data_IF_847161745696
#
_entry.id   IF_847161745696
#
_cell.length_a   1.000
_cell.length_b   1.000
_cell.length_c   1.000
_cell.angle_alpha   90.00
_cell.angle_beta   90.00
_cell.angle_gamma   90.00
#
_symmetry.space_group_name_H-M   'P 1'
#
loop_
_entity.id
_entity.type
_entity.pdbx_description
1 polymer ?
#
# COMPACT_ATOMS: atom_id res chain seq x y z
N UNK A 1 86.49 22.86 2.94
CA UNK A 1 85.21 22.21 2.12
C UNK A 1 84.90 21.08 2.60
N UNK A 2 83.73 21.52 3.29
CA UNK A 2 82.15 21.68 3.16
C UNK A 2 81.62 19.85 3.54
N UNK A 3 80.81 19.55 4.20
CA UNK A 3 79.93 20.04 4.90
C UNK A 3 79.42 18.73 5.91
N UNK A 4 78.85 18.94 7.01
CA UNK A 4 77.60 19.55 7.76
C UNK A 4 76.75 18.35 8.11
N UNK A 5 76.37 18.61 9.37
CA UNK A 5 75.86 17.62 10.32
C UNK A 5 74.40 17.31 9.64
N UNK A 6 73.80 16.56 10.09
CA UNK A 6 72.22 17.09 11.20
C UNK A 6 71.33 14.89 11.56
N UNK A 7 71.91 15.28 12.49
CA UNK A 7 70.25 15.62 13.59
C UNK A 7 69.43 14.69 13.58
N UNK A 8 69.09 13.69 14.35
CA UNK A 8 67.78 12.60 14.48
C UNK A 8 66.93 13.07 15.49
N UNK A 9 65.73 13.87 15.22
CA UNK A 9 64.12 14.05 15.97
C UNK A 9 63.29 13.34 16.39
N UNK A 10 63.21 12.38 17.23
CA UNK A 10 62.04 11.61 17.31
C UNK A 10 60.56 12.22 17.18
N UNK A 11 59.91 12.30 16.08
CA UNK A 11 58.74 12.82 16.21
C UNK A 11 56.93 11.40 16.72
N UNK A 12 56.84 11.24 17.64
CA UNK A 12 55.40 10.77 18.13
C UNK A 12 54.68 11.13 17.63
N UNK A 13 53.77 9.91 16.67
CA UNK A 13 52.32 10.72 16.24
C UNK A 13 51.64 10.09 17.02
N UNK A 14 50.48 10.43 18.01
CA UNK A 14 49.33 10.41 18.19
C UNK A 14 48.61 11.03 17.62
N UNK A 15 48.25 9.65 16.93
CA UNK A 15 46.50 9.07 15.94
C UNK A 15 45.75 9.35 17.35
N UNK A 16 44.72 10.22 17.22
CA UNK A 16 43.48 10.31 18.08
C UNK A 16 42.14 9.90 17.29
N UNK A 17 41.79 8.83 17.06
CA UNK A 17 40.97 8.64 16.16
C UNK A 17 39.71 9.12 16.86
N UNK A 18 38.72 9.85 15.94
CA UNK A 18 37.61 10.52 16.39
C UNK A 18 36.96 9.63 15.65
N UNK A 19 35.51 9.10 16.76
CA UNK A 19 34.77 8.13 16.49
C UNK A 19 33.59 8.63 16.14
N UNK A 20 33.36 9.08 14.77
CA UNK A 20 31.82 9.78 14.47
C UNK A 20 30.67 9.16 14.67
N UNK A 21 30.07 9.04 15.44
CA UNK A 21 28.62 8.51 15.37
C UNK A 21 27.61 8.40 14.52
N UNK A 22 27.82 8.15 13.23
CA UNK A 22 26.84 8.06 12.68
C UNK A 22 25.40 7.16 12.77
N UNK A 23 24.62 7.94 13.06
CA UNK A 23 23.27 7.92 13.00
C UNK A 23 22.70 7.27 11.64
N UNK A 24 22.81 6.07 12.14
CA UNK A 24 22.32 5.05 11.15
C UNK A 24 21.03 5.32 10.95
N UNK A 25 19.95 6.12 9.97
CA UNK A 25 18.87 6.22 9.72
C UNK A 25 18.79 4.78 8.82
N UNK A 26 17.94 4.12 9.59
CA UNK A 26 17.47 2.72 9.23
C UNK A 26 16.19 3.43 7.99
N UNK A 27 16.62 2.74 6.42
CA UNK A 27 16.05 2.91 5.88
C UNK A 27 14.51 2.38 6.05
N UNK A 28 13.37 2.94 5.76
CA UNK A 28 12.12 2.29 6.53
C UNK A 28 12.00 1.20 5.25
N UNK A 29 11.99 0.14 5.14
CA UNK A 29 12.32 -1.05 4.00
C UNK A 29 10.76 -0.92 3.46
N UNK A 30 10.88 0.02 2.38
CA UNK A 30 9.23 0.03 1.16
C UNK A 30 9.77 1.81 0.48
N UNK A 31 8.51 1.71 -0.29
CA UNK A 31 8.95 3.17 -0.85
C UNK A 31 7.87 3.81 0.02
N UNK A 32 8.00 4.99 0.78
CA UNK A 32 6.80 5.84 1.22
C UNK A 32 5.78 6.20 0.51
N UNK A 33 4.18 6.14 1.24
CA UNK A 33 3.05 6.69 0.43
C UNK A 33 3.30 8.00 0.17
N UNK A 34 3.14 8.93 -0.87
CA UNK A 34 2.96 10.07 -1.55
C UNK A 34 1.45 10.14 -1.08
N UNK A 35 1.14 11.31 0.29
CA UNK A 35 -0.23 11.22 0.38
C UNK A 35 -0.84 12.60 -1.01
N UNK A 36 -1.59 12.64 -1.16
CA UNK A 36 -2.98 13.30 -2.22
C UNK A 36 -3.98 13.49 -1.10
N UNK A 37 -4.59 14.87 -0.71
CA UNK A 37 -6.06 15.46 -0.57
C UNK A 37 -6.71 14.49 -1.56
N UNK A 38 -7.83 14.69 -1.26
CA UNK A 38 -9.05 14.27 -1.83
C UNK A 38 -10.58 14.47 -0.89
N UNK A 39 -11.75 14.27 -1.41
CA UNK A 39 -12.68 14.80 -0.71
C UNK A 39 -13.09 13.93 0.34
N UNK A 40 -12.93 12.62 0.17
CA UNK A 40 -13.28 11.66 1.35
C UNK A 40 -11.92 11.19 2.28
N UNK A 41 -10.94 11.64 1.82
CA UNK A 41 -9.56 11.74 2.73
C UNK A 41 -8.34 11.73 2.04
N UNK A 42 -7.23 10.66 2.18
CA UNK A 42 -6.19 10.92 1.68
C UNK A 42 -5.82 9.93 0.87
N UNK A 43 -5.27 9.63 -0.21
CA UNK A 43 -4.98 8.41 -1.29
C UNK A 43 -3.01 8.80 -1.36
N UNK A 44 -2.67 7.51 -2.06
CA UNK A 44 -1.26 7.80 -2.14
C UNK A 44 -1.41 7.36 -3.48
N UNK A 45 -0.57 8.69 -3.93
CA UNK A 45 -0.15 8.56 -5.58
C UNK A 45 0.79 7.42 -6.25
N UNK A 46 0.26 6.51 -7.06
CA UNK A 46 0.96 5.83 -7.90
C UNK A 46 0.80 6.61 -9.08
N UNK A 47 1.93 6.19 -9.80
CA UNK A 47 2.18 6.15 -11.22
C UNK A 47 3.19 4.91 -12.40
N UNK A 48 3.49 4.84 -13.95
CA UNK A 48 4.35 4.10 -13.82
C UNK A 48 5.75 4.05 -13.00
N UNK A 49 6.35 5.33 -12.92
CA UNK A 49 7.84 5.05 -12.53
C UNK A 49 7.74 4.69 -11.08
N UNK A 50 6.54 5.27 -10.23
CA UNK A 50 6.90 5.40 -8.63
C UNK A 50 5.00 4.65 -7.85
N UNK A 51 5.33 3.96 -6.87
CA UNK A 51 4.24 3.57 -6.04
C UNK A 51 4.59 3.39 -4.76
N UNK A 52 3.85 3.45 -3.81
CA UNK A 52 4.20 2.64 -2.28
C UNK A 52 4.50 1.71 -2.51
N UNK A 53 5.69 0.89 -0.95
CA UNK A 53 5.70 -0.64 -1.06
C UNK A 53 6.12 -1.23 0.17
N UNK A 54 5.18 -2.22 0.56
CA UNK A 54 5.21 -2.80 2.10
C UNK A 54 6.51 -3.81 1.85
N UNK A 55 7.64 -3.46 2.69
CA UNK A 55 8.45 -4.31 2.92
C UNK A 55 8.48 -4.88 4.82
N UNK A 56 7.72 -5.83 4.95
CA UNK A 56 7.56 -5.93 6.64
C UNK A 56 8.80 -6.86 6.66
N UNK A 57 9.89 -6.75 8.18
CA UNK A 57 10.48 -7.53 8.75
C UNK A 57 10.04 -8.39 9.83
N UNK A 58 9.37 -9.80 9.80
CA UNK A 58 8.94 -9.92 10.95
C UNK A 58 9.63 -9.93 12.38
N UNK A 59 9.41 -9.74 13.57
CA UNK A 59 10.57 -9.73 14.68
C UNK A 59 11.11 -11.05 14.94
N UNK A 60 12.14 -11.33 15.13
CA UNK A 60 12.97 -12.36 14.85
C UNK A 60 13.02 -13.33 16.64
N UNK A 61 13.01 -12.42 16.93
CA UNK A 61 13.51 -12.43 18.72
C UNK A 61 12.08 -13.28 19.60
N UNK A 62 12.52 -13.71 20.53
CA UNK A 62 11.14 -14.07 21.25
C UNK A 62 10.40 -12.89 22.03
N UNK A 63 9.06 -12.59 22.14
CA UNK A 63 8.57 -11.72 22.90
C UNK A 63 8.16 -10.09 22.16
N UNK A 64 9.52 -10.21 20.98
CA UNK A 64 9.15 -8.78 20.10
C UNK A 64 7.52 -8.93 19.10
N UNK A 65 7.40 -7.74 19.10
CA UNK A 65 6.02 -7.49 18.34
C UNK A 65 6.03 -6.49 17.56
N UNK A 66 5.76 -6.48 16.17
CA UNK A 66 5.27 -5.41 14.88
C UNK A 66 3.91 -5.26 14.92
N UNK A 67 3.77 -3.66 15.10
CA UNK A 67 2.46 -3.01 15.10
C UNK A 67 2.26 -2.32 14.01
N UNK A 68 1.53 -2.84 13.01
CA UNK A 68 1.44 -2.28 11.65
C UNK A 68 0.08 -0.98 12.26
N UNK A 69 0.25 0.15 11.78
CA UNK A 69 -0.81 1.28 11.86
C UNK A 69 -1.21 2.07 10.27
N UNK A 70 -2.67 1.96 10.40
CA UNK A 70 -2.72 3.05 9.19
C UNK A 70 -3.85 3.86 9.99
N UNK A 71 -3.88 5.52 9.52
CA UNK A 71 -4.71 6.39 9.79
C UNK A 71 -5.60 7.24 9.23
N UNK A 72 -6.44 7.74 8.90
CA UNK A 72 -7.57 8.45 8.54
C UNK A 72 -6.64 10.31 8.15
N UNK A 73 -5.62 10.69 9.46
CA UNK A 73 -4.76 11.52 9.76
C UNK A 73 -3.81 10.94 8.35
N UNK A 74 -3.58 9.86 7.69
CA UNK A 74 -2.24 9.77 7.22
C UNK A 74 -1.58 8.65 7.53
N UNK A 75 -1.37 7.88 8.64
CA UNK A 75 -0.38 6.81 8.26
C UNK A 75 -0.67 5.76 7.59
N UNK A 76 0.25 4.91 6.75
CA UNK A 76 -0.24 3.69 6.23
C UNK A 76 0.76 3.13 6.12
N UNK A 77 0.42 1.69 6.65
CA UNK A 77 1.15 0.92 7.13
C UNK A 77 2.31 0.97 7.71
N UNK A 78 2.19 1.94 8.93
CA UNK A 78 3.41 2.87 9.35
C UNK A 78 3.99 1.43 10.49
N UNK A 79 5.00 0.81 10.47
CA UNK A 79 5.62 -0.18 11.45
C UNK A 79 6.35 0.15 12.47
N UNK A 80 6.07 0.34 14.09
CA UNK A 80 6.17 0.49 14.93
C UNK A 80 6.78 -1.17 15.82
N UNK A 81 8.15 -1.17 16.12
CA UNK A 81 8.41 -2.50 16.68
C UNK A 81 8.43 -2.40 18.52
N UNK A 82 8.59 -3.38 19.36
CA UNK A 82 7.76 -3.57 20.48
C UNK A 82 8.41 -4.59 20.96
N UNK A 83 8.17 -4.78 22.24
CA UNK A 83 8.08 -6.10 23.12
C UNK A 83 6.94 -6.75 24.21
N UNK A 84 6.51 -7.90 24.16
CA UNK A 84 5.86 -8.36 25.44
C UNK A 84 6.16 -8.19 26.57
N UNK A 85 7.30 -8.02 27.08
CA UNK A 85 7.96 -8.72 28.07
C UNK A 85 8.55 -7.64 28.80
N UNK A 86 8.23 -5.68 28.03
CA UNK A 86 8.66 -4.69 28.60
C UNK A 86 7.40 -3.83 29.25
N UNK A 87 7.73 -3.11 30.63
CA UNK A 87 6.34 -2.59 30.97
C UNK A 87 6.20 -1.18 30.02
N UNK A 88 7.53 -1.00 28.86
CA UNK A 88 7.31 0.01 28.48
C UNK A 88 6.17 -0.04 27.81
N UNK A 89 5.24 1.43 27.86
CA UNK A 89 4.05 1.71 26.63
C UNK A 89 4.59 2.15 25.13
N UNK A 90 4.27 1.79 24.31
CA UNK A 90 4.02 2.00 23.02
C UNK A 90 2.91 3.10 22.58
N UNK A 91 3.81 4.20 22.12
CA UNK A 91 3.24 5.52 21.87
C UNK A 91 2.81 5.40 20.10
N UNK A 92 1.71 5.33 19.32
CA UNK A 92 1.81 5.31 17.71
C UNK A 92 1.14 6.74 17.87
N UNK A 93 2.05 7.58 17.49
CA UNK A 93 2.32 8.79 17.56
C UNK A 93 1.31 8.91 15.88
N UNK A 94 0.15 9.78 15.77
CA UNK A 94 -0.28 9.68 14.26
C UNK A 94 0.36 10.76 13.45
N UNK A 95 -0.18 10.75 12.08
CA UNK A 95 0.67 11.42 10.68
C UNK A 95 0.17 13.40 11.44
N UNK A 96 1.60 13.74 11.07
CA UNK A 96 1.20 15.61 11.89
C UNK A 96 1.71 16.11 10.24
N UNK A 97 0.74 16.94 9.58
CA UNK A 97 0.88 17.66 8.25
C UNK A 97 1.90 18.60 8.30
N UNK A 98 1.73 19.34 10.03
CA UNK A 98 2.53 20.29 9.82
C UNK A 98 3.89 19.94 10.37
N UNK A 99 4.60 18.92 10.46
CA UNK A 99 5.88 18.84 10.70
C UNK A 99 6.68 18.77 9.18
N UNK A 100 5.95 18.09 8.26
CA UNK A 100 6.35 17.80 7.14
C UNK A 100 6.55 19.14 6.24
N UNK A 101 6.01 20.23 6.47
CA UNK A 101 6.55 21.42 5.72
C UNK A 101 7.50 22.53 6.83
N UNK A 102 7.72 21.81 7.74
CA UNK A 102 9.37 22.78 7.85
C UNK A 102 10.57 22.04 7.10
N UNK A 103 10.39 21.20 7.44
CA UNK A 103 11.49 20.03 6.51
C UNK A 103 11.58 20.21 4.78
N UNK A 104 10.45 20.70 4.38
CA UNK A 104 10.36 20.99 2.94
C UNK A 104 10.93 22.46 3.14
N UNK A 105 10.26 23.70 3.92
CA UNK A 105 11.00 24.78 4.09
C UNK A 105 12.83 24.77 4.16
N UNK A 106 13.18 23.88 4.70
CA UNK A 106 14.44 24.31 5.09
C UNK A 106 14.89 23.99 3.34
N UNK A 107 14.56 23.39 1.99
CA UNK A 107 15.25 22.92 0.89
C UNK A 107 14.79 23.95 -0.33
N UNK A 108 14.24 24.84 0.26
CA UNK A 108 14.19 26.11 -1.40
C UNK A 108 14.33 27.49 -0.77
N UNK A 109 15.82 27.67 -1.15
CA UNK A 109 15.89 29.46 -0.99
C UNK A 109 16.15 29.29 -2.74
N UNK A 110 15.33 30.21 -3.20
CA UNK A 110 14.92 30.96 -4.39
C UNK A 110 14.64 30.08 -5.65
N UNK A 111 13.30 30.65 -6.43
CA UNK A 111 12.79 31.83 -7.18
C UNK A 111 11.83 32.51 -7.17
N UNK A 112 11.68 33.92 -7.58
CA UNK A 112 10.07 34.21 -7.62
C UNK A 112 9.30 34.16 -8.44
N UNK A 113 7.84 34.46 -8.75
CA UNK A 113 7.32 34.92 -9.48
C UNK A 113 6.43 33.54 -10.30
N UNK A 114 5.25 33.46 -10.55
CA UNK A 114 4.57 34.69 -10.83
C UNK A 114 2.42 34.25 -9.96
N UNK A 115 1.69 35.00 -10.51
CA UNK A 115 0.57 34.99 -9.86
C UNK A 115 -0.26 34.28 -10.72
N UNK A 116 -1.49 33.24 -9.70
CA UNK A 116 -1.83 32.73 -9.60
C UNK A 116 -3.95 33.23 -8.27
N UNK A 117 -4.90 33.29 -9.36
CA UNK A 117 -6.15 33.38 -8.39
C UNK A 117 -6.56 32.62 -7.17
N UNK A 118 -5.73 32.22 -5.95
CA UNK A 118 -6.12 32.04 -5.29
C UNK A 118 -6.67 32.34 -3.55
N UNK A 119 -6.89 33.60 -3.85
CA UNK A 119 -7.13 34.43 -2.74
C UNK A 119 -8.30 33.89 -2.12
N UNK A 120 -9.31 33.84 -2.64
CA UNK A 120 -10.83 33.42 -2.59
C UNK A 120 -11.16 32.02 -1.64
N UNK A 121 -10.64 31.02 -2.28
CA UNK A 121 -10.78 29.31 -1.91
C UNK A 121 -9.72 29.28 -0.49
N UNK A 122 -8.67 30.12 -0.04
CA UNK A 122 -7.89 30.33 1.13
C UNK A 122 -9.39 30.87 2.39
N UNK A 123 -9.91 31.78 1.67
CA UNK A 123 -10.74 32.26 2.62
C UNK A 123 -12.01 31.44 3.06
N UNK A 124 -12.88 30.91 2.35
CA UNK A 124 -13.71 29.76 2.55
C UNK A 124 -13.51 28.85 3.52
N UNK A 125 -12.07 28.62 3.24
CA UNK A 125 -11.72 27.53 3.92
C UNK A 125 -11.26 27.39 5.27
N UNK A 126 -10.66 28.73 5.08
CA UNK A 126 -10.28 29.20 6.79
C UNK A 126 -11.77 29.75 7.70
N UNK A 127 -12.58 29.85 6.51
CA UNK A 127 -13.75 30.07 7.59
C UNK A 127 -14.74 28.49 8.32
N UNK A 128 -14.77 27.61 7.87
CA UNK A 128 -14.77 26.22 7.88
C UNK A 128 -14.21 25.47 9.21
N UNK A 129 -12.91 25.99 8.97
CA UNK A 129 -11.85 25.35 10.46
C UNK A 129 -12.25 26.03 11.33
N UNK A 130 -12.55 27.47 11.59
CA UNK A 130 -12.44 27.99 12.66
C UNK A 130 -13.55 27.67 13.65
N UNK A 131 -14.74 27.01 13.52
CA UNK A 131 -15.54 26.90 14.50
C UNK A 131 -15.63 25.14 15.09
N UNK A 132 -14.40 24.70 15.59
CA UNK A 132 -14.24 23.65 16.41
C UNK A 132 -13.58 24.25 17.06
N UNK A 133 -13.35 24.71 17.83
CA UNK A 133 -13.07 24.90 19.79
C UNK A 133 -13.17 23.70 20.37
N UNK A 134 -12.13 23.31 19.94
CA UNK A 134 -12.15 21.33 20.77
C UNK A 134 -11.70 22.11 22.34
N UNK A 135 -12.66 22.21 23.21
CA UNK A 135 -12.66 22.08 24.70
C UNK A 135 -11.69 21.33 24.98
N UNK A 136 -10.34 21.42 25.86
CA UNK A 136 -9.46 20.27 25.99
C UNK A 136 -10.14 19.93 27.43
N UNK A 137 -11.03 18.94 27.16
CA UNK A 137 -11.72 18.04 28.49
C UNK A 137 -10.61 17.15 28.53
N UNK A 138 -9.97 16.69 29.22
CA UNK A 138 -8.93 15.59 29.44
C UNK A 138 -9.62 14.41 29.25
N UNK A 139 -9.94 13.61 28.52
CA UNK A 139 -11.15 12.76 28.09
C UNK A 139 -9.89 11.67 28.57
N UNK A 140 -10.71 11.18 29.72
CA UNK A 140 -10.06 10.05 30.58
C UNK A 140 -10.06 8.94 29.56
N UNK A 141 -8.48 8.29 29.27
CA UNK A 141 -8.64 6.69 28.03
C UNK A 141 -8.98 5.72 29.44
N UNK A 142 -10.21 4.89 29.23
CA UNK A 142 -10.58 3.81 30.01
C UNK A 142 -10.19 2.82 29.10
N UNK A 143 -9.05 2.13 30.46
CA UNK A 143 -8.51 0.74 29.96
C UNK A 143 -9.30 -0.01 29.29
N UNK A 144 -8.77 -0.47 28.79
CA UNK A 144 -9.09 -2.06 27.69
C UNK A 144 -8.07 -3.16 27.94
N UNK A 145 -8.92 -4.15 28.84
CA UNK A 145 -7.85 -5.29 28.43
C UNK A 145 -8.52 -6.51 27.71
N UNK A 146 -7.49 -6.79 26.67
CA UNK A 146 -7.96 -8.07 26.02
C UNK A 146 -6.79 -9.21 26.15
N UNK A 147 -7.57 -10.41 25.75
CA UNK A 147 -6.91 -11.81 26.47
C UNK A 147 -6.81 -12.29 25.24
N UNK A 148 -6.19 -13.19 24.80
CA UNK A 148 -6.06 -14.48 23.54
C UNK A 148 -5.87 -15.27 24.52
N UNK A 149 -7.10 -16.41 24.15
CA UNK A 149 -7.63 -17.80 24.74
C UNK A 149 -6.72 -18.83 23.45
N UNK A 150 -5.81 -19.81 23.40
CA UNK A 150 -5.51 -20.46 22.16
C UNK A 150 -6.06 -21.63 22.61
N UNK A 151 -6.87 -21.91 23.91
CA UNK A 151 -7.24 -23.30 23.48
C UNK A 151 -9.03 -23.36 22.96
N UNK A 152 -9.24 -22.01 22.93
CA UNK A 152 -10.27 -22.22 22.08
C UNK A 152 -9.94 -21.67 20.20
N UNK A 153 -10.36 -22.85 19.39
CA UNK A 153 -10.13 -22.86 18.01
C UNK A 153 -11.06 -22.34 17.45
N UNK A 154 -11.28 -21.50 15.97
CA UNK A 154 -12.11 -21.48 15.11
C UNK A 154 -11.99 -21.68 14.18
N UNK A 155 -12.58 -21.09 13.14
CA UNK A 155 -12.48 -21.49 11.34
C UNK A 155 -11.16 -21.31 11.17
N UNK A 156 -10.57 -21.97 10.00
CA UNK A 156 -9.79 -21.55 9.14
C UNK A 156 -9.78 -20.33 8.03
N UNK A 157 -8.67 -19.97 8.20
CA UNK A 157 -9.22 -18.66 7.36
C UNK A 157 -8.38 -19.53 5.61
N UNK A 158 -8.88 -18.60 4.71
CA UNK A 158 -8.60 -19.33 3.56
C UNK A 158 -8.05 -18.56 2.82
N UNK A 159 -8.40 -17.21 2.73
CA UNK A 159 -7.35 -16.16 2.27
C UNK A 159 -8.51 -14.96 1.95
N UNK A 160 -7.76 -13.89 1.93
CA UNK A 160 -7.93 -12.48 1.32
C UNK A 160 -7.86 -11.85 -0.06
N UNK A 161 -8.57 -11.28 -0.69
CA UNK A 161 -8.86 -10.89 -1.94
C UNK A 161 -9.44 -9.64 -2.51
N UNK A 162 -9.39 -9.54 -3.87
CA UNK A 162 -10.60 -8.94 -4.37
C UNK A 162 -11.40 -9.23 -5.71
N UNK A 163 -12.61 -8.30 -6.28
CA UNK A 163 -12.70 -9.15 -7.51
C UNK A 163 -11.91 -8.73 -8.66
N UNK A 164 -12.05 -9.76 -9.74
CA UNK A 164 -11.81 -9.26 -10.88
C UNK A 164 -12.84 -9.70 -12.01
N UNK A 165 -13.18 -8.21 -11.97
CA UNK A 165 -14.47 -8.46 -12.94
C UNK A 165 -14.27 -7.75 -14.28
N UNK A 166 -14.98 -7.50 -15.55
CA UNK A 166 -15.06 -7.25 -16.74
C UNK A 166 -14.14 -5.52 -16.71
N UNK A 167 -14.61 -5.16 -15.81
CA UNK A 167 -14.67 -3.27 -15.75
C UNK A 167 -12.81 -3.07 -15.42
N UNK A 168 -12.59 -4.26 -13.81
CA UNK A 168 -11.27 -4.11 -13.41
C UNK A 168 -10.47 -4.41 -14.81
N UNK A 169 -10.26 -6.13 -15.46
CA UNK A 169 -9.70 -6.73 -16.28
C UNK A 169 -9.69 -5.00 -17.61
N UNK A 170 -10.94 -4.44 -18.00
CA UNK A 170 -10.72 -3.60 -18.84
C UNK A 170 -9.66 -2.17 -18.54
N UNK A 171 -9.97 -1.69 -17.27
CA UNK A 171 -8.84 -0.52 -16.73
C UNK A 171 -7.70 -1.34 -16.52
N UNK A 172 -7.37 -1.97 -16.43
CA UNK A 172 -6.13 -2.48 -16.42
C UNK A 172 -5.41 -3.14 -17.99
N UNK A 173 -5.85 -2.90 -18.17
CA UNK A 173 -5.90 -3.52 -19.99
C UNK A 173 -5.65 -2.25 -20.97
N UNK A 174 -6.02 -1.17 -20.34
CA UNK A 174 -5.64 -0.14 -21.28
C UNK A 174 -4.78 1.26 -20.43
N UNK A 175 -4.58 0.54 -19.29
CA UNK A 175 -3.55 1.87 -18.25
C UNK A 175 -2.04 0.95 -19.03
N UNK A 176 -1.02 2.46 -18.49
CA UNK A 176 0.43 2.01 -19.06
C UNK A 176 1.04 0.89 -18.43
N UNK A 177 1.71 0.10 -19.16
CA UNK A 177 2.32 -1.65 -18.71
C UNK A 177 3.13 -1.19 -17.00
N UNK A 178 3.77 -0.47 -16.92
CA UNK A 178 4.02 0.00 -15.62
C UNK A 178 3.33 0.39 -14.65
N UNK A 179 2.35 1.12 -14.87
CA UNK A 179 1.58 1.49 -13.88
C UNK A 179 0.72 0.43 -13.21
N UNK A 180 0.20 -0.41 -14.17
CA UNK A 180 -0.35 -1.93 -14.51
C UNK A 180 0.30 -3.11 -13.24
N UNK A 181 1.66 -2.98 -13.79
CA UNK A 181 2.64 -3.77 -13.28
C UNK A 181 2.67 -3.80 -11.19
N UNK A 182 2.48 -2.14 -11.30
CA UNK A 182 2.62 -1.41 -9.76
C UNK A 182 1.42 -1.96 -9.04
N UNK A 183 0.36 -1.70 -9.64
CA UNK A 183 -0.81 -2.05 -8.88
C UNK A 183 -0.98 -3.36 -9.05
N UNK A 184 -0.60 -4.56 -9.52
CA UNK A 184 -0.54 -5.63 -9.21
C UNK A 184 -0.23 -6.09 -8.05
N UNK A 185 1.28 -5.70 -8.40
CA UNK A 185 2.56 -5.81 -7.30
C UNK A 185 2.00 -5.26 -6.21
N UNK A 186 1.22 -4.03 -5.51
CA UNK A 186 0.62 -3.65 -4.48
C UNK A 186 -0.85 -4.76 -3.90
N UNK A 187 -1.21 -5.49 -4.84
CA UNK A 187 -2.37 -6.27 -4.44
C UNK A 187 -1.70 -7.37 -3.70
N UNK A 188 -0.82 -8.10 -5.13
CA UNK A 188 -0.63 -9.61 -5.25
C UNK A 188 0.63 -10.21 -4.30
N UNK A 189 1.95 -9.31 -4.35
CA UNK A 189 3.14 -9.60 -4.28
C UNK A 189 3.16 -9.72 -2.87
N UNK A 190 4.00 -10.81 -2.33
CA UNK A 190 3.76 -10.84 -0.52
C UNK A 190 4.91 -10.25 -0.17
N UNK A 191 5.65 -9.94 -1.04
CA UNK A 191 7.43 -9.03 -0.84
C UNK A 191 7.21 -7.64 -0.76
N UNK A 192 6.34 -7.14 -1.33
CA UNK A 192 6.23 -5.71 -1.63
C UNK A 192 4.75 -5.04 -1.58
N UNK A 193 4.10 -6.11 -1.52
CA UNK A 193 2.32 -5.68 -1.38
C UNK A 193 1.40 -6.35 -0.25
N UNK A 194 0.28 -5.87 -0.66
CA UNK A 194 -0.77 -6.70 0.68
C UNK A 194 -0.76 -8.51 0.46
N UNK A 195 0.03 -8.79 -0.67
CA UNK A 195 -0.30 -10.15 -0.54
C UNK A 195 -1.78 -10.80 -0.67
N UNK A 196 -2.56 -10.70 -1.60
CA UNK A 196 -3.79 -11.23 -2.18
C UNK A 196 -3.49 -12.46 -2.28
N UNK A 197 -4.43 -13.30 -2.01
CA UNK A 197 -4.62 -14.84 -2.04
C UNK A 197 -5.71 -15.41 -2.79
N UNK A 198 -6.70 -14.69 -2.57
CA UNK A 198 -7.90 -14.90 -3.39
C UNK A 198 -8.64 -14.18 -4.44
N UNK A 199 -8.92 -14.24 -5.42
CA UNK A 199 -9.95 -13.75 -6.25
C UNK A 199 -10.92 -14.18 -6.67
N UNK A 200 -12.04 -13.06 -6.51
CA UNK A 200 -13.76 -13.58 -7.28
C UNK A 200 -13.34 -13.10 -8.93
N UNK A 201 -14.14 -13.81 -9.61
CA UNK A 201 -14.67 -13.58 -10.83
C UNK A 201 -16.40 -13.77 -10.97
N UNK A 202 -16.38 -13.12 -12.44
CA UNK A 202 -17.83 -13.86 -12.78
C UNK A 202 -18.16 -14.92 -13.86
N UNK A 203 -18.30 -15.86 -14.02
CA UNK A 203 -18.99 -16.55 -15.32
C UNK A 203 -19.41 -16.21 -16.21
N UNK A 204 -19.31 -15.47 -17.33
CA UNK A 204 -19.93 -14.59 -18.25
C UNK A 204 -20.00 -12.58 -17.34
N UNK A 205 -21.02 -12.65 -17.89
CA UNK A 205 -21.52 -10.88 -17.71
C UNK A 205 -21.73 -10.90 -15.86
N UNK A 206 -21.25 -9.42 -15.51
CA UNK A 206 -21.76 -8.86 -14.15
C UNK A 206 -22.99 -7.55 -14.36
N UNK A 207 -22.95 -6.95 -13.49
CA UNK A 207 -23.14 -5.30 -13.35
C UNK A 207 -22.12 -4.77 -13.62
N UNK A 208 -20.65 -5.18 -13.66
CA UNK A 208 -19.50 -4.37 -14.04
C UNK A 208 -18.73 -5.30 -14.66
N UNK A 209 -19.24 -5.47 -15.92
CA UNK A 209 -18.95 -5.55 -17.51
C UNK A 209 -19.73 -4.35 -17.92
N UNK A 210 -18.66 -4.28 -18.99
CA UNK A 210 -18.99 -2.67 -20.02
C UNK A 210 -20.54 -2.94 -20.94
N UNK A 211 -21.03 -4.33 -20.65
CA UNK A 211 -22.02 -4.76 -21.75
C UNK A 211 -22.72 -5.93 -21.06
N UNK A 212 -24.10 -5.94 -20.59
CA UNK A 212 -24.80 -7.51 -20.45
C UNK A 212 -24.45 -8.30 -21.79
N UNK A 213 -24.04 -9.52 -20.65
CA UNK A 213 -23.94 -10.66 -21.44
C UNK A 213 -23.83 -12.08 -21.00
N UNK A 214 -24.30 -12.74 -21.41
CA UNK A 214 -23.62 -14.43 -20.79
C UNK A 214 -23.73 -15.54 -22.18
N UNK A 215 -22.63 -16.37 -21.47
CA UNK A 215 -22.18 -17.60 -22.36
C UNK A 215 -23.72 -18.23 -23.25
N UNK A 216 -23.21 -19.14 -24.25
CA UNK A 216 -24.47 -19.80 -25.00
C UNK A 216 -25.69 -18.85 -25.54
N UNK A 217 -25.29 -17.45 -25.80
CA UNK A 217 -26.93 -16.87 -25.88
C UNK A 217 -27.40 -16.91 -27.39
N UNK A 218 -26.91 -17.95 -28.50
CA UNK A 218 -27.44 -17.80 -29.86
C UNK A 218 -26.84 -19.80 -29.80
N UNK A 219 -27.46 -20.43 -30.49
CA UNK A 219 -28.71 -20.27 -31.03
C UNK A 219 -29.66 -20.41 -29.37
N UNK A 220 -30.95 -19.82 -29.25
CA UNK A 220 -32.34 -19.97 -28.51
C UNK A 220 -32.49 -21.17 -28.29
N UNK A 221 -32.81 -21.02 -26.62
CA UNK A 221 -33.26 -22.88 -26.45
C UNK A 221 -32.14 -24.02 -26.77
N UNK A 222 -31.28 -23.89 -26.83
CA UNK A 222 -30.18 -24.53 -27.17
C UNK A 222 -29.71 -25.45 -25.60
N UNK A 223 -30.90 -26.75 -25.26
CA UNK A 223 -30.62 -27.61 -23.83
C UNK A 223 -29.31 -28.06 -24.19
N UNK A 224 -28.43 -28.32 -25.43
CA UNK A 224 -27.19 -29.53 -25.29
C UNK A 224 -25.79 -28.34 -25.38
N UNK A 225 -26.01 -26.71 -25.79
CA UNK A 225 -25.09 -25.92 -25.36
C UNK A 225 -23.82 -26.33 -26.54
N UNK A 226 -24.32 -26.14 -27.31
CA UNK A 226 -23.87 -26.82 -28.77
C UNK A 226 -22.83 -25.36 -29.47
N UNK A 227 -22.97 -24.38 -28.92
CA UNK A 227 -22.52 -23.22 -29.29
C UNK A 227 -21.17 -23.00 -27.44
N UNK A 228 -21.07 -23.45 -26.73
CA UNK A 228 -20.68 -23.17 -25.72
C UNK A 228 -19.10 -24.03 -25.76
N UNK A 229 -18.15 -23.23 -26.68
CA UNK A 229 -17.12 -24.53 -27.61
C UNK A 229 -15.74 -23.38 -26.88
N UNK A 230 -15.93 -22.48 -26.48
CA UNK A 230 -14.86 -21.37 -26.75
C UNK A 230 -14.86 -20.37 -25.63
N UNK A 231 -14.14 -19.99 -24.92
CA UNK A 231 -14.09 -18.80 -24.26
C UNK A 231 -13.99 -17.29 -24.48
N UNK A 232 -15.00 -16.63 -24.23
CA UNK A 232 -15.40 -15.53 -24.78
C UNK A 232 -14.25 -14.29 -24.28
N UNK A 233 -13.69 -13.33 -25.83
CA UNK A 233 -12.19 -12.64 -25.78
C UNK A 233 -12.16 -11.76 -24.30
N UNK A 234 -13.48 -11.39 -23.52
CA UNK A 234 -13.59 -10.92 -22.05
C UNK A 234 -12.68 -11.50 -21.05
N UNK A 235 -13.63 -12.89 -20.68
CA UNK A 235 -12.79 -13.49 -20.31
C UNK A 235 -11.18 -14.33 -20.51
N UNK A 236 -10.98 -14.42 -21.89
CA UNK A 236 -9.83 -14.41 -22.00
C UNK A 236 -8.80 -13.42 -21.71
N UNK A 237 -9.33 -12.21 -21.64
CA UNK A 237 -8.08 -11.13 -20.81
C UNK A 237 -8.08 -11.04 -19.25
N UNK A 238 -9.63 -11.33 -19.03
CA UNK A 238 -9.03 -11.95 -17.39
C UNK A 238 -8.02 -13.29 -16.99
N UNK A 239 -8.34 -14.16 -18.27
CA UNK A 239 -7.09 -15.66 -17.99
C UNK A 239 -5.98 -14.98 -18.33
N UNK A 240 -5.62 -13.56 -19.24
CA UNK A 240 -4.05 -13.53 -19.06
C UNK A 240 -3.46 -12.81 -18.03
N UNK A 241 -4.79 -11.72 -17.13
CA UNK A 241 -4.36 -10.84 -16.35
C UNK A 241 -4.18 -12.36 -15.14
N UNK A 242 -4.92 -13.00 -15.24
CA UNK A 242 -4.67 -14.36 -13.90
C UNK A 242 -2.94 -14.86 -14.10
N UNK A 243 -2.61 -15.04 -15.12
CA UNK A 243 -1.28 -15.14 -15.41
C UNK A 243 -0.28 -14.28 -14.60
N UNK A 244 -0.58 -13.55 -15.09
CA UNK A 244 0.60 -11.79 -14.91
C UNK A 244 0.40 -12.03 -13.00
N UNK A 245 -0.97 -12.06 -12.60
CA UNK A 245 -0.90 -12.56 -11.19
C UNK A 245 -0.46 -13.17 -10.48
N UNK A 246 0.04 -14.61 -10.92
CA UNK A 246 0.56 -15.48 -10.57
C UNK A 246 2.18 -15.61 -10.61
N UNK A 247 2.38 -14.89 -11.69
CA UNK A 247 3.81 -14.54 -11.61
C UNK A 247 4.18 -13.27 -10.78
N UNK A 248 3.59 -12.76 -10.60
CA UNK A 248 3.98 -11.70 -9.20
C UNK A 248 3.43 -12.01 -7.94
N UNK A 249 3.01 -12.95 -7.96
CA UNK A 249 3.02 -13.02 -6.62
C UNK A 249 3.84 -14.56 -6.16
N UNK A 250 4.09 -15.01 -7.12
CA UNK A 250 5.16 -16.02 -6.97
C UNK A 250 4.31 -17.33 -6.34
N UNK A 251 2.85 -17.56 -6.95
CA UNK A 251 2.13 -18.31 -6.17
C UNK A 251 0.95 -19.01 -7.05
N UNK A 252 1.17 -20.33 -7.72
CA UNK A 252 0.30 -20.88 -8.58
C UNK A 252 -0.89 -21.30 -7.77
N UNK A 253 -0.86 -21.11 -6.87
CA UNK A 253 -2.44 -21.79 -5.62
C UNK A 253 -3.35 -20.46 -5.33
N UNK A 254 -2.82 -19.42 -6.29
CA UNK A 254 -3.97 -18.58 -5.63
C UNK A 254 -5.51 -18.96 -5.85
N UNK A 255 -6.35 -18.65 -4.97
CA UNK A 255 -7.77 -19.22 -5.06
C UNK A 255 -8.37 -18.47 -5.84
N UNK A 256 -9.06 -19.37 -7.07
CA UNK A 256 -10.14 -18.07 -8.18
C UNK A 256 -12.02 -19.09 -7.03
N UNK A 257 -12.77 -17.97 -6.70
CA UNK A 257 -13.95 -18.21 -6.72
C UNK A 257 -14.51 -17.46 -8.00
N UNK A 258 -15.71 -18.44 -8.48
CA UNK A 258 -16.30 -18.14 -9.42
C UNK A 258 -17.66 -18.09 -9.54
N UNK A 259 -18.79 -16.68 -9.76
CA UNK A 259 -19.81 -17.12 -10.30
C UNK A 259 -20.61 -16.97 -11.25
N UNK A 260 -21.66 -17.12 -11.82
CA UNK A 260 -22.39 -16.37 -12.74
C UNK A 260 -23.04 -15.46 -12.05
N UNK A 261 -23.73 -14.58 -12.76
CA UNK A 261 -24.96 -13.68 -12.40
C UNK A 261 -26.20 -13.97 -12.94
N UNK A 262 -26.10 -14.73 -14.18
CA UNK A 262 -27.08 -14.87 -14.96
C UNK A 262 -27.36 -15.76 -16.08
N UNK A 263 -27.82 -16.81 -16.50
CA UNK A 263 -27.66 -17.53 -17.87
C UNK A 263 -27.94 -16.83 -18.60
N UNK A 264 -27.91 -17.24 -20.03
CA UNK A 264 -28.38 -16.65 -21.28
C UNK A 264 -29.54 -16.62 -21.25
N UNK A 265 -30.25 -15.39 -21.93
CA UNK A 265 -31.56 -14.79 -21.78
C UNK A 265 -32.91 -16.44 -21.86
N UNK A 266 -32.61 -17.28 -23.13
CA UNK A 266 -33.39 -17.95 -23.46
C UNK A 266 -33.32 -19.37 -22.59
N UNK A 267 -32.75 -19.29 -21.10
CA UNK A 267 -33.22 -20.07 -19.74
C UNK A 267 -33.75 -19.68 -18.81
N UNK A 268 -34.19 -18.62 -18.93
CA UNK A 268 -35.39 -17.86 -17.99
C UNK A 268 -36.67 -17.77 -18.27
#
# INVERSE_FOLDING_TARGET
>A
MSGFNECRINFLLTVTILVTVINVVVPEAGSPCILRPYPDGLVCVCNSTYCDTLEFSLPTQNGSILIVSTSEQGLRFKQTEGNFNSDEKIIINDFNQNRQKSHRKSRQNQTPNIFDSRSLIKWIMNRYTKTKRQSDTKKQLDEVNIKVDHSIAHQKIVGFGGALTGSVAHLLNEMDSGLKEKILQAYFSKRTGIGYSMIRTSIGGCDFDLKPWAYNEIPKHDSKLTNFTELDERDLLKVGLFNEIKTIAEDDKIKIMAAAWSPPKWMK
#
